data_IF_202435589103
#
_entry.id   IF_202435589103
#
_cell.length_a   1.000
_cell.length_b   1.000
_cell.length_c   1.000
_cell.angle_alpha   90.00
_cell.angle_beta   90.00
_cell.angle_gamma   90.00
#
_symmetry.space_group_name_H-M   'P 1'
#
loop_
_entity.id
_entity.type
_entity.pdbx_description
1 polymer ?
#
# COMPACT_ATOMS: atom_id res chain seq x y z
N UNK A 1 39.99 4.44 -0.40
CA UNK A 1 38.90 5.48 -0.88
C UNK A 1 39.06 6.87 -0.97
N UNK A 2 39.05 7.51 -2.20
CA UNK A 2 39.11 8.38 -2.59
C UNK A 2 37.88 9.36 -2.32
N UNK A 3 37.96 10.96 -1.98
CA UNK A 3 36.50 11.21 -1.78
C UNK A 3 35.67 11.35 -2.98
N UNK A 4 36.13 10.89 -4.09
CA UNK A 4 34.87 10.38 -5.42
C UNK A 4 34.38 8.86 -5.36
N UNK A 5 35.13 8.15 -4.61
CA UNK A 5 34.74 7.02 -4.75
C UNK A 5 33.91 6.77 -3.68
N UNK A 6 34.09 7.48 -2.40
CA UNK A 6 32.77 7.24 -1.45
C UNK A 6 31.84 7.86 -1.66
N UNK A 7 31.87 9.56 -3.07
CA UNK A 7 30.79 10.09 -2.41
C UNK A 7 29.56 9.15 -3.90
N UNK A 8 30.65 8.68 -4.86
CA UNK A 8 29.62 7.62 -5.72
C UNK A 8 29.17 6.35 -4.94
N UNK A 9 30.00 5.93 -3.57
CA UNK A 9 28.99 4.86 -3.43
C UNK A 9 27.88 5.38 -2.22
N UNK A 10 27.72 6.69 -1.65
CA UNK A 10 26.92 7.18 -1.48
C UNK A 10 25.48 7.69 -1.52
N UNK A 11 26.23 7.91 -3.06
CA UNK A 11 25.09 8.28 -3.93
C UNK A 11 24.02 7.38 -4.50
N UNK A 12 25.15 6.23 -4.68
CA UNK A 12 24.57 4.76 -5.39
C UNK A 12 23.32 4.23 -3.95
N UNK A 13 24.49 3.80 -2.73
CA UNK A 13 23.40 3.86 -1.68
C UNK A 13 21.95 4.78 -1.29
N UNK A 14 22.18 6.08 -2.05
CA UNK A 14 20.38 6.99 -1.68
C UNK A 14 19.78 6.27 -2.75
N UNK A 15 20.35 6.54 -3.88
CA UNK A 15 19.55 5.50 -4.86
C UNK A 15 18.79 4.49 -4.43
N UNK A 16 19.18 3.69 -3.87
CA UNK A 16 19.12 2.11 -3.84
C UNK A 16 17.79 2.10 -2.86
N UNK A 17 17.99 3.06 -1.61
CA UNK A 17 17.03 3.10 -0.50
C UNK A 17 15.92 3.81 -0.93
N UNK A 18 15.73 4.64 -2.11
CA UNK A 18 14.78 6.01 -2.56
C UNK A 18 14.13 4.97 -2.92
N UNK A 19 14.47 3.67 -4.22
CA UNK A 19 14.13 3.00 -4.68
C UNK A 19 12.96 1.33 -4.28
N UNK A 20 13.25 1.21 -3.08
CA UNK A 20 13.30 0.41 -2.36
C UNK A 20 12.03 0.73 -1.31
N UNK A 21 12.30 2.26 -0.83
CA UNK A 21 11.09 2.90 -0.43
C UNK A 21 9.50 3.67 -1.27
N UNK A 22 10.28 3.51 -2.60
CA UNK A 22 9.19 3.19 -3.68
C UNK A 22 8.69 2.53 -3.87
N UNK A 23 8.84 1.40 -3.87
CA UNK A 23 8.61 -0.21 -4.46
C UNK A 23 7.44 -0.45 -2.95
N UNK A 24 7.94 -0.42 -1.85
CA UNK A 24 7.17 -0.34 -0.82
C UNK A 24 6.32 0.15 -0.52
N UNK A 25 6.27 1.76 -0.62
CA UNK A 25 4.86 2.24 -0.74
C UNK A 25 3.65 2.11 -1.69
N UNK A 26 4.41 2.23 -3.23
CA UNK A 26 3.60 1.30 -3.87
C UNK A 26 3.12 0.22 -3.85
N UNK A 27 3.50 -0.56 -3.27
CA UNK A 27 3.03 -2.40 -2.62
C UNK A 27 1.82 -2.17 -1.90
N UNK A 28 2.24 -1.18 -0.81
CA UNK A 28 0.97 -0.97 0.60
C UNK A 28 0.07 -0.12 -0.44
N UNK A 29 -0.04 1.18 -1.40
CA UNK A 29 -1.02 1.53 -1.56
C UNK A 29 -1.68 0.60 -2.59
N UNK A 30 -1.04 0.12 -3.51
CA UNK A 30 -1.87 -1.19 -3.84
C UNK A 30 -2.64 -2.60 -3.60
N UNK A 31 -1.98 -2.70 -2.47
CA UNK A 31 -3.06 -3.67 -1.19
C UNK A 31 -4.10 -3.05 -0.86
N UNK A 32 -3.86 -1.73 -0.07
CA UNK A 32 -4.87 -0.97 0.44
C UNK A 32 -5.98 -0.62 -0.97
N UNK A 33 -5.61 -0.30 -1.67
CA UNK A 33 -6.98 -0.18 -3.28
C UNK A 33 -7.51 -1.12 -2.95
N UNK A 34 -6.89 -2.45 -3.64
CA UNK A 34 -7.36 -3.87 -3.55
C UNK A 34 -8.08 -4.45 -2.84
N UNK A 35 -7.78 -4.18 -1.55
CA UNK A 35 -9.05 -4.43 -0.30
C UNK A 35 -10.17 -3.49 -0.51
N UNK A 36 -9.81 -2.13 -0.98
CA UNK A 36 -11.12 -1.60 -1.13
C UNK A 36 -11.92 -1.90 -2.09
N UNK A 37 -11.32 -2.09 -3.48
CA UNK A 37 -12.27 -2.55 -4.24
C UNK A 37 -13.00 -3.89 -4.09
N UNK A 38 -12.19 -4.68 -3.73
CA UNK A 38 -13.11 -5.78 -2.94
C UNK A 38 -14.30 -5.51 -2.26
N UNK A 39 -13.87 -4.75 -0.93
CA UNK A 39 -14.83 -4.42 -0.33
C UNK A 39 -16.02 -3.42 -1.01
N UNK A 40 -15.96 -2.62 -1.85
CA UNK A 40 -17.06 -1.76 -2.68
C UNK A 40 -17.68 -3.36 -3.89
N UNK A 41 -17.06 -4.26 -4.18
CA UNK A 41 -18.09 -5.58 -5.10
C UNK A 41 -18.82 -6.17 -3.93
N UNK A 42 -17.93 -6.55 -2.65
CA UNK A 42 -19.15 -6.88 -1.97
C UNK A 42 -20.10 -6.58 -1.61
N UNK A 43 -20.38 -5.21 -0.85
CA UNK A 43 -21.33 -3.67 -0.72
C UNK A 43 -22.10 -4.35 -2.05
N UNK A 44 -21.93 -4.06 -3.23
CA UNK A 44 -22.56 -4.21 -4.23
C UNK A 44 -23.38 -5.32 -4.73
N UNK A 45 -22.64 -6.66 -4.09
CA UNK A 45 -23.61 -7.85 -4.18
C UNK A 45 -24.29 -8.43 -3.33
N UNK A 46 -24.30 -7.42 -2.18
CA UNK A 46 -25.17 -7.57 -1.23
C UNK A 46 -24.89 -7.75 -0.01
N UNK A 47 -24.02 -8.14 0.15
CA UNK A 47 -23.18 -8.66 1.17
C UNK A 47 -23.17 -7.60 2.43
N UNK A 48 -23.81 -8.23 3.94
CA UNK A 48 -23.88 -7.06 5.22
C UNK A 48 -22.47 -6.08 5.14
N UNK A 49 -22.38 -4.82 5.88
CA UNK A 49 -21.24 -4.50 6.45
C UNK A 49 -20.61 -4.93 7.27
N UNK A 50 -21.45 -6.23 8.01
CA UNK A 50 -19.92 -6.75 9.07
C UNK A 50 -19.49 -7.98 8.39
N UNK A 51 -19.91 -8.94 7.91
CA UNK A 51 -18.87 -9.84 7.06
C UNK A 51 -18.16 -9.20 6.18
N UNK A 52 -18.30 -8.22 5.55
CA UNK A 52 -17.44 -6.98 4.56
C UNK A 52 -16.46 -6.56 5.58
N UNK A 53 -16.57 -6.12 6.58
CA UNK A 53 -15.46 -5.64 7.99
C UNK A 53 -14.71 -6.77 8.19
N UNK A 54 -15.44 -8.11 8.64
CA UNK A 54 -14.75 -9.34 9.02
C UNK A 54 -14.22 -9.83 7.68
N UNK A 55 -14.28 -9.78 6.62
CA UNK A 55 -13.09 -10.22 4.99
C UNK A 55 -12.45 -9.25 4.65
N UNK A 56 -11.81 -7.89 5.20
CA UNK A 56 -11.58 -6.71 4.37
C UNK A 56 -10.74 -6.41 5.15
N UNK A 57 -10.97 -6.58 6.92
CA UNK A 57 -10.32 -5.91 8.00
C UNK A 57 -10.62 -3.98 8.20
N UNK A 58 -11.13 -3.75 6.88
CA UNK A 58 -11.88 -2.15 6.94
C UNK A 58 -12.86 -1.98 8.28
N UNK A 59 -12.44 -0.61 8.98
CA UNK A 59 -14.31 -0.35 9.66
C UNK A 59 -15.21 -0.53 9.28
N UNK A 60 -16.28 -0.62 10.00
CA UNK A 60 -17.92 -0.55 9.32
C UNK A 60 -17.88 0.75 9.05
N UNK A 61 -17.70 1.87 9.48
CA UNK A 61 -17.53 3.36 8.78
C UNK A 61 -16.94 3.50 7.24
N UNK A 62 -15.46 2.92 7.33
CA UNK A 62 -15.17 2.87 5.92
C UNK A 62 -16.16 2.11 4.94
N UNK A 63 -16.59 0.73 5.09
CA UNK A 63 -17.67 -0.17 4.30
C UNK A 63 -18.64 0.94 3.96
N UNK A 64 -19.24 2.09 5.12
CA UNK A 64 -20.65 2.81 4.51
C UNK A 64 -20.16 3.88 3.58
N UNK A 65 -19.28 4.26 3.82
CA UNK A 65 -18.28 5.31 2.99
C UNK A 65 -17.92 4.90 1.69
N UNK A 66 -17.97 3.58 1.15
CA UNK A 66 -17.36 3.03 -0.32
C UNK A 66 -18.43 3.22 -1.22
#
# INVERSE_FOLDING_TARGET
MSANERLEYELSLAVERDMLSALDASREEGLAEGVRQTAMNMKRTGLDIGTIADCTGLSKETIQAL
#
